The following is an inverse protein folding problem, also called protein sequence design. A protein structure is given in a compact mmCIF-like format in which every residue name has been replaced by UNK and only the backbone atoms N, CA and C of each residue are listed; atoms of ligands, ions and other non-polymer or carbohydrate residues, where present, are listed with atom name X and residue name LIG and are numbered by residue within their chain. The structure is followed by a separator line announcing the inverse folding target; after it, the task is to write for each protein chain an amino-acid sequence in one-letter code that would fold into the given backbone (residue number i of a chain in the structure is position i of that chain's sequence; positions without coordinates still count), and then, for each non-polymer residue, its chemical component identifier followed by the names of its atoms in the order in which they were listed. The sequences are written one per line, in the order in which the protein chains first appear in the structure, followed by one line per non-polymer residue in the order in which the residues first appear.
data_IF_493171056581
#
_entry.id   IF_493171056581
#
_cell.length_a   1.000
_cell.length_b   1.000
_cell.length_c   1.000
_cell.angle_alpha   90.00
_cell.angle_beta   90.00
_cell.angle_gamma   90.00
#
_symmetry.space_group_name_H-M   'P 1'
#
loop_
_entity.id
_entity.type
_entity.pdbx_description
1 polymer ?
#
# COMPACT_ATOMS: atom_id res chain seq x y z
N UNK A 1 -3.27 28.65 -12.45
CA UNK A 1 -2.52 28.47 -10.90
C UNK A 1 -1.84 29.20 -10.31
N UNK A 2 -2.22 28.68 -9.11
CA UNK A 2 -1.48 29.71 -7.53
C UNK A 2 -0.74 28.58 -7.27
N UNK A 3 0.54 29.15 -7.02
CA UNK A 3 1.66 28.48 -6.21
C UNK A 3 2.11 29.14 -5.09
N UNK A 4 2.16 29.13 -3.57
CA UNK A 4 2.40 29.97 -2.52
C UNK A 4 2.96 29.32 -1.43
N UNK A 5 4.61 29.40 -0.94
CA UNK A 5 4.71 29.37 0.09
C UNK A 5 4.74 30.05 1.22
N UNK A 6 3.92 28.75 2.16
CA UNK A 6 3.57 29.45 3.56
C UNK A 6 4.16 29.15 4.84
N UNK A 7 4.35 29.95 5.82
CA UNK A 7 5.20 29.66 7.20
C UNK A 7 4.09 28.69 8.06
N UNK A 8 4.71 27.52 8.08
CA UNK A 8 4.02 26.61 8.92
C UNK A 8 4.23 27.28 10.94
N UNK A 9 2.73 27.67 11.23
CA UNK A 9 2.98 28.27 12.60
C UNK A 9 3.02 27.24 13.23
N UNK A 10 2.37 25.90 13.39
CA UNK A 10 2.14 24.84 14.56
C UNK A 10 3.73 24.55 14.59
N UNK A 11 3.27 23.67 16.30
CA UNK A 11 4.31 22.77 16.44
C UNK A 11 5.65 22.28 15.81
N UNK A 12 5.19 21.84 14.91
CA UNK A 12 5.68 20.76 13.61
C UNK A 12 6.73 21.63 12.97
N UNK A 13 6.77 22.75 13.09
CA UNK A 13 7.60 24.16 12.42
C UNK A 13 8.92 23.53 12.26
N UNK A 14 9.58 22.88 13.00
CA UNK A 14 11.13 22.27 13.42
C UNK A 14 11.59 20.98 12.21
N UNK A 15 10.56 20.34 11.50
CA UNK A 15 10.53 19.19 10.75
C UNK A 15 9.79 19.85 9.46
N UNK A 16 8.92 20.58 10.12
CA UNK A 16 8.25 21.00 8.48
C UNK A 16 8.14 22.52 8.61
N UNK A 17 8.99 23.57 8.13
CA UNK A 17 8.71 24.76 8.27
C UNK A 17 8.35 25.28 7.43
N UNK A 18 7.61 25.15 6.20
CA UNK A 18 7.07 25.44 5.20
C UNK A 18 5.91 24.53 4.79
N UNK A 19 5.04 25.04 4.16
CA UNK A 19 3.65 24.14 3.23
C UNK A 19 3.94 24.87 2.04
N UNK A 20 3.78 24.06 0.83
CA UNK A 20 3.64 25.10 -0.86
C UNK A 20 1.91 25.17 -0.77
N UNK A 21 0.88 26.25 -0.72
CA UNK A 21 -0.17 26.43 -1.50
C UNK A 21 -0.35 25.71 -2.73
N UNK A 22 -0.89 24.69 -3.43
CA UNK A 22 -1.00 25.20 -4.93
C UNK A 22 -2.84 25.17 -4.55
N UNK A 23 -3.08 25.85 -5.85
CA UNK A 23 -4.49 26.06 -6.60
C UNK A 23 -4.19 25.88 -8.16
N UNK A 24 -5.62 24.74 -8.44
CA UNK A 24 -5.62 24.60 -9.97
C UNK A 24 -6.81 24.88 -10.45
N UNK A 25 -7.03 26.56 -10.09
CA UNK A 25 -7.84 27.49 -10.71
C UNK A 25 -8.60 27.27 -12.20
N UNK A 26 -8.08 26.40 -13.14
CA UNK A 26 -8.11 26.29 -14.77
C UNK A 26 -8.83 25.22 -14.82
N UNK A 27 -9.13 23.80 -14.46
CA UNK A 27 -9.36 22.77 -14.18
C UNK A 27 -10.65 22.59 -13.53
N UNK A 28 -11.58 22.26 -14.70
CA UNK A 28 -12.91 21.73 -14.16
C UNK A 28 -12.47 20.66 -14.03
N UNK A 29 -12.18 19.77 -12.79
CA UNK A 29 -12.37 18.08 -12.28
C UNK A 29 -13.19 17.61 -11.49
N UNK A 30 -13.49 16.66 -10.91
CA UNK A 30 -13.95 15.82 -9.76
C UNK A 30 -13.10 15.75 -9.02
N UNK A 31 -12.14 16.24 -8.64
CA UNK A 31 -11.03 16.20 -7.90
C UNK A 31 -10.69 17.17 -6.76
N UNK A 32 -10.14 17.51 -5.79
CA UNK A 32 -9.87 18.51 -4.73
C UNK A 32 -8.54 19.28 -5.59
N UNK A 33 -8.74 19.98 -5.84
CA UNK A 33 -8.12 21.50 -6.94
C UNK A 33 -7.58 22.23 -5.90
N UNK A 34 -7.24 22.13 -4.34
CA UNK A 34 -6.21 22.90 -3.39
C UNK A 34 -5.63 21.65 -2.52
N UNK A 35 -4.26 22.24 -2.79
CA UNK A 35 -2.96 21.26 -2.34
C UNK A 35 -2.11 21.79 -1.12
N UNK A 36 -2.32 21.21 -0.12
CA UNK A 36 -0.95 21.83 1.06
C UNK A 36 0.53 21.05 0.57
N UNK A 37 1.57 21.00 0.12
CA UNK A 37 2.75 20.62 0.31
C UNK A 37 3.62 20.34 1.04
N UNK A 38 3.92 19.69 2.25
CA UNK A 38 4.79 20.19 3.28
C UNK A 38 6.03 19.92 2.41
N UNK A 39 6.95 20.86 2.89
CA UNK A 39 8.46 21.40 2.78
C UNK A 39 9.25 20.76 4.19
N UNK A 40 10.15 19.37 4.31
CA UNK A 40 10.49 19.04 4.80
C UNK A 40 12.51 19.90 5.17
N UNK A 41 12.42 19.78 6.69
CA UNK A 41 13.71 20.29 6.59
C UNK A 41 14.83 19.26 7.11
N UNK A 42 15.59 18.83 6.22
CA UNK A 42 16.75 17.93 6.25
C UNK A 42 18.13 18.32 6.38
N UNK A 43 18.47 17.68 7.51
CA UNK A 43 20.52 18.29 7.54
C UNK A 43 21.15 16.78 6.90
N UNK A 44 22.06 17.33 5.49
CA UNK A 44 22.66 16.62 4.93
C UNK A 44 23.95 17.06 5.04
N UNK A 45 25.28 16.65 5.73
CA UNK A 45 26.51 16.91 5.84
C UNK A 45 26.60 18.16 6.14
N UNK A 46 25.96 18.04 7.75
CA UNK A 46 25.83 19.62 8.15
C UNK A 46 25.29 20.53 7.24
N UNK A 47 24.44 20.68 5.97
CA UNK A 47 23.74 21.43 5.72
C UNK A 47 22.23 21.19 5.62
N UNK A 48 21.68 22.60 5.69
CA UNK A 48 19.91 22.29 6.07
C UNK A 48 19.72 22.32 4.41
N UNK A 49 19.14 21.60 3.72
CA UNK A 49 18.03 21.06 3.11
C UNK A 49 16.54 21.04 3.11
N UNK A 50 16.06 21.58 2.01
CA UNK A 50 14.77 21.69 1.95
C UNK A 50 13.48 20.54 1.33
N UNK A 51 13.18 19.40 1.11
CA UNK A 51 12.82 18.74 0.67
C UNK A 51 11.60 18.61 0.14
N UNK A 52 10.67 18.25 -0.81
CA UNK A 52 9.68 18.12 -1.08
C UNK A 52 9.09 16.85 -2.21
N UNK A 53 7.71 16.64 -1.83
CA UNK A 53 7.31 15.21 -2.61
C UNK A 53 5.68 15.59 -3.14
N UNK A 54 5.87 15.52 -4.35
CA UNK A 54 4.59 15.78 -5.39
C UNK A 54 4.51 14.53 -6.27
N UNK A 55 3.53 13.51 -6.14
CA UNK A 55 3.31 12.22 -6.74
C UNK A 55 4.58 10.92 -7.20
N UNK A 56 5.24 11.13 -5.88
CA UNK A 56 6.73 10.57 -5.74
C UNK A 56 8.10 11.48 -6.86
N UNK A 57 7.66 12.37 -6.96
CA UNK A 57 8.91 13.41 -7.61
C UNK A 57 9.61 13.98 -6.54
N UNK A 58 10.61 13.39 -5.81
CA UNK A 58 11.62 14.07 -4.98
C UNK A 58 12.01 15.37 -5.13
N UNK A 59 11.83 16.19 -4.70
CA UNK A 59 13.17 17.56 -4.57
C UNK A 59 13.50 17.93 -3.87
N UNK A 60 14.49 18.51 -3.82
CA UNK A 60 15.43 18.50 -2.33
C UNK A 60 16.64 20.17 -3.00
N UNK A 61 16.64 21.20 -2.36
CA UNK A 61 16.88 22.25 -2.76
C UNK A 61 17.95 22.47 -1.38
N UNK A 62 18.58 23.80 -1.40
CA UNK A 62 19.43 24.67 -0.06
C UNK A 62 18.56 25.78 0.16
N UNK A 63 17.40 26.08 -0.27
CA UNK A 63 17.14 27.53 0.69
C UNK A 63 15.42 27.07 0.38
N UNK A 64 14.71 27.65 0.52
CA UNK A 64 13.11 27.65 0.72
C UNK A 64 12.62 28.23 -0.77
N UNK A 65 13.56 29.58 -1.11
CA UNK A 65 12.94 30.15 -2.30
C UNK A 65 13.38 29.18 -3.52
N UNK A 66 14.47 28.16 -3.40
CA UNK A 66 14.69 26.97 -4.85
C UNK A 66 13.71 26.53 -4.87
N UNK A 67 13.25 25.62 -3.36
CA UNK A 67 12.29 24.81 -3.88
C UNK A 67 11.32 25.02 -4.16
N UNK A 68 10.63 26.48 -3.77
CA UNK A 68 9.15 26.99 -4.27
C UNK A 68 9.45 26.64 -6.38
N UNK A 69 10.70 27.36 -6.25
CA UNK A 69 10.95 27.45 -7.83
C UNK A 69 10.88 25.92 -8.58
N UNK A 70 11.41 24.96 -8.27
CA UNK A 70 11.58 23.74 -8.54
C UNK A 70 10.13 23.58 -8.38
N UNK A 71 9.05 23.91 -7.14
CA UNK A 71 7.41 23.15 -7.32
C UNK A 71 7.29 23.26 -8.40
N UNK A 72 7.40 25.01 -8.77
CA UNK A 72 6.55 25.43 -9.55
C UNK A 72 6.98 25.03 -11.22
N UNK A 73 7.95 24.47 -11.44
CA UNK A 73 7.62 23.65 -12.86
C UNK A 73 7.85 22.41 -13.18
N UNK A 74 7.14 21.75 -11.97
CA UNK A 74 6.98 20.25 -12.17
C UNK A 74 5.23 20.60 -11.64
N UNK A 75 4.59 21.41 -11.01
CA UNK A 75 3.52 21.63 -10.58
C UNK A 75 2.48 21.61 -12.14
N UNK A 76 2.94 22.38 -13.03
CA UNK A 76 2.25 22.51 -14.15
C UNK A 76 1.87 21.21 -14.69
N UNK A 77 2.70 19.98 -14.54
CA UNK A 77 2.26 18.68 -14.89
C UNK A 77 0.97 18.16 -14.26
N UNK A 78 0.67 18.63 -13.14
CA UNK A 78 -0.23 18.32 -12.21
C UNK A 78 -1.86 18.81 -13.31
N UNK A 79 -1.79 20.15 -13.54
CA UNK A 79 -3.01 20.56 -14.56
C UNK A 79 -3.08 19.58 -16.04
N UNK A 80 -1.87 19.41 -16.51
CA UNK A 80 -1.79 18.23 -17.58
C UNK A 80 -2.81 16.95 -17.33
N UNK A 81 -2.27 16.36 -16.21
CA UNK A 81 -2.62 15.17 -16.03
C UNK A 81 -4.08 14.61 -16.18
N UNK A 82 -5.12 15.86 -16.13
CA UNK A 82 -6.49 15.75 -16.37
C UNK A 82 -7.55 15.05 -15.00
N UNK A 83 -6.62 14.02 -14.34
CA UNK A 83 -6.97 12.96 -12.98
C UNK A 83 -5.71 13.04 -12.13
N UNK A 84 -5.98 13.01 -11.13
CA UNK A 84 -5.20 12.46 -10.19
C UNK A 84 -5.53 10.80 -10.14
N UNK A 85 -3.77 10.15 -9.96
CA UNK A 85 -3.59 9.11 -9.90
C UNK A 85 -4.04 8.36 -8.12
N UNK A 86 -4.57 7.26 -8.68
CA UNK A 86 -5.59 6.91 -7.09
C UNK A 86 -4.05 5.87 -6.75
N UNK A 87 -3.09 5.75 -7.84
CA UNK A 87 -2.16 4.69 -6.78
C UNK A 87 -0.73 5.22 -7.59
N UNK A 88 0.25 4.86 -7.30
CA UNK A 88 1.77 4.95 -7.95
C UNK A 88 2.45 3.61 -7.56
N UNK A 89 2.93 3.53 -9.01
CA UNK A 89 4.20 2.11 -8.44
C UNK A 89 5.22 2.97 -8.66
N UNK A 90 6.35 2.29 -7.88
CA UNK A 90 7.98 2.51 -7.48
C UNK A 90 8.69 1.67 -7.55
N UNK A 91 9.72 1.82 -8.40
CA UNK A 91 10.47 1.14 -8.77
C UNK A 91 11.85 1.61 -7.57
N UNK A 92 12.36 0.70 -7.02
CA UNK A 92 13.27 1.44 -5.64
C UNK A 92 14.71 1.42 -5.96
N UNK A 93 15.05 0.77 -6.89
CA UNK A 93 16.63 1.01 -7.65
C UNK A 93 16.18 2.23 -8.64
N UNK A 94 15.92 1.89 -9.45
CA UNK A 94 15.50 2.81 -10.30
C UNK A 94 15.32 4.50 -9.98
N UNK A 95 14.73 4.22 -8.79
CA UNK A 95 13.47 5.69 -8.38
C UNK A 95 12.73 5.99 -9.20
N UNK A 96 11.92 5.16 -10.01
CA UNK A 96 10.97 5.71 -11.00
C UNK A 96 9.43 5.71 -10.41
N UNK A 97 8.80 6.40 -10.80
CA UNK A 97 7.09 6.33 -10.65
C UNK A 97 6.31 5.88 -11.47
N UNK A 98 5.64 5.20 -11.56
CA UNK A 98 4.38 4.92 -12.80
C UNK A 98 3.10 5.13 -12.40
N UNK A 99 1.94 5.79 -12.55
CA UNK A 99 0.96 6.61 -11.83
C UNK A 99 0.21 5.82 -12.65
N UNK A 100 -1.33 5.15 -11.29
CA UNK A 100 -2.01 4.42 -11.85
C UNK A 100 -3.75 4.64 -11.71
N UNK A 101 -4.28 5.09 -12.32
CA UNK A 101 -5.39 5.52 -12.45
C UNK A 101 -6.82 4.31 -12.37
N UNK A 102 -7.30 4.99 -11.20
CA UNK A 102 -8.72 3.92 -11.38
C UNK A 102 -9.96 4.29 -12.18
N UNK A 103 -10.84 3.81 -13.08
CA UNK A 103 -11.50 4.30 -13.94
C UNK A 103 -12.64 3.10 -14.23
N UNK A 104 -13.74 3.10 -13.82
CA UNK A 104 -14.91 2.01 -14.60
C UNK A 104 -14.39 0.70 -14.21
N UNK A 105 -13.91 0.33 -12.80
CA UNK A 105 -13.85 -0.79 -12.09
C UNK A 105 -12.33 -1.34 -12.75
N UNK A 106 -11.52 -0.89 -13.00
CA UNK A 106 -10.34 -0.81 -14.34
C UNK A 106 -9.52 -0.36 -13.19
N UNK A 107 -8.18 -0.99 -12.92
CA UNK A 107 -6.59 -0.31 -12.94
C UNK A 107 -6.13 -0.09 -14.38
N UNK A 108 -5.71 1.26 -14.19
CA UNK A 108 -5.34 1.87 -15.66
C UNK A 108 -3.36 2.27 -15.16
N UNK A 109 -3.02 1.10 -15.73
CA UNK A 109 -1.11 1.38 -15.52
C UNK A 109 -0.65 2.15 -16.95
N UNK A 110 -0.19 3.33 -16.69
CA UNK A 110 0.46 3.38 -17.77
C UNK A 110 2.25 3.28 -17.84
N UNK A 111 2.62 2.86 -18.91
CA UNK A 111 4.30 2.27 -18.55
C UNK A 111 5.35 3.26 -19.01
N UNK A 112 5.50 3.63 -19.92
CA UNK A 112 6.01 5.04 -20.72
C UNK A 112 5.70 5.66 -22.11
N UNK A 113 6.27 6.77 -22.35
CA UNK A 113 5.63 7.62 -23.53
C UNK A 113 5.68 6.83 -24.69
N UNK A 114 4.32 6.28 -25.50
CA UNK A 114 4.05 5.81 -26.26
C UNK A 114 4.28 3.97 -26.39
N UNK A 115 4.13 3.93 -24.85
CA UNK A 115 4.34 2.36 -24.27
C UNK A 115 2.58 1.53 -24.13
N UNK A 116 2.78 0.46 -24.13
CA UNK A 116 1.43 -0.33 -23.65
C UNK A 116 0.62 0.24 -22.57
N UNK A 117 -0.50 0.65 -22.39
CA UNK A 117 -1.72 0.58 -21.22
C UNK A 117 -2.19 -0.80 -21.38
N UNK A 118 -1.72 -0.67 -19.70
CA UNK A 118 -1.96 -2.09 -19.36
C UNK A 118 -3.34 -2.01 -18.38
N UNK A 119 -4.78 -2.26 -18.52
CA UNK A 119 -6.03 -2.48 -17.95
C UNK A 119 -6.27 -3.64 -17.23
N UNK A 120 -7.01 -3.91 -15.82
CA UNK A 120 -6.93 -4.84 -15.09
C UNK A 120 -7.79 -4.35 -14.16
N UNK A 121 -9.01 -5.09 -13.97
CA UNK A 121 -9.10 -4.96 -12.11
C UNK A 121 -8.90 -4.83 -11.23
N UNK A 122 -7.91 -6.33 -11.43
CA UNK A 122 -7.15 -6.51 -10.31
C UNK A 122 -5.76 -5.73 -10.25
N UNK A 123 -5.43 -4.75 -9.25
CA UNK A 123 -4.24 -4.17 -9.07
C UNK A 123 -2.95 -4.84 -9.30
N UNK A 124 -3.19 -6.02 -9.12
CA UNK A 124 -1.86 -7.03 -9.01
C UNK A 124 -1.60 -6.89 -10.25
N UNK A 125 -2.97 -7.64 -11.07
CA UNK A 125 -2.56 -7.89 -12.28
C UNK A 125 -1.59 -6.98 -12.98
N UNK A 126 -2.07 -5.65 -13.12
CA UNK A 126 -1.53 -4.64 -13.51
C UNK A 126 -0.22 -4.36 -13.02
N UNK A 127 0.25 -4.34 -11.59
CA UNK A 127 1.71 -4.13 -11.57
C UNK A 127 2.45 -5.50 -12.03
N UNK A 128 2.22 -6.87 -11.97
CA UNK A 128 2.93 -7.66 -12.77
C UNK A 128 3.28 -7.42 -14.04
N UNK A 129 2.30 -7.03 -14.95
CA UNK A 129 2.16 -6.29 -16.53
C UNK A 129 2.94 -5.71 -16.51
N UNK A 130 2.68 -4.47 -15.76
CA UNK A 130 3.54 -3.04 -16.12
C UNK A 130 5.43 -3.72 -15.80
N UNK A 131 5.34 -4.42 -14.67
CA UNK A 131 6.70 -4.69 -14.19
C UNK A 131 7.43 -5.81 -15.48
N UNK A 132 6.65 -6.55 -15.57
CA UNK A 132 7.04 -7.36 -16.86
C UNK A 132 7.78 -6.81 -18.04
N UNK A 133 6.69 -5.90 -18.60
CA UNK A 133 6.71 -5.09 -19.84
C UNK A 133 8.03 -4.20 -19.14
N UNK A 134 8.11 -3.21 -18.41
CA UNK A 134 9.26 -2.28 -18.17
C UNK A 134 10.73 -3.12 -18.23
N UNK A 135 10.81 -4.39 -17.60
CA UNK A 135 11.68 -5.57 -17.57
C UNK A 135 12.51 -5.73 -18.84
N UNK A 136 11.85 -5.73 -19.73
CA UNK A 136 11.66 -6.42 -21.22
C UNK A 136 12.30 -5.25 -21.90
N UNK A 137 11.90 -4.00 -21.62
CA UNK A 137 12.34 -2.79 -22.50
C UNK A 137 13.47 -2.40 -21.73
N UNK A 138 13.98 -2.99 -20.86
CA UNK A 138 15.25 -2.39 -19.97
C UNK A 138 15.31 -1.30 -19.54
N UNK A 139 14.03 -0.98 -18.85
CA UNK A 139 13.62 0.55 -18.31
C UNK A 139 13.64 0.22 -16.53
N UNK A 140 13.56 -1.20 -16.37
CA UNK A 140 13.52 -1.03 -14.88
C UNK A 140 14.77 -2.36 -14.46
N UNK A 141 15.37 -2.12 -13.48
CA UNK A 141 16.74 -3.56 -13.12
C UNK A 141 17.44 -3.26 -14.05
N UNK A 142 19.09 -3.29 -13.73
CA UNK A 142 20.35 -3.40 -14.63
C UNK A 142 19.78 -5.05 -15.55
N UNK A 143 20.39 -5.18 -17.09
CA UNK A 143 20.22 -6.30 -17.65
C UNK A 143 20.83 -7.55 -16.83
N UNK A 144 19.77 -8.30 -16.75
CA UNK A 144 20.07 -9.63 -16.06
C UNK A 144 19.45 -9.45 -14.74
N UNK A 145 18.75 -8.35 -13.98
CA UNK A 145 17.92 -8.23 -12.76
C UNK A 145 16.95 -7.48 -13.00
N UNK A 146 15.61 -8.59 -12.32
CA UNK A 146 14.49 -8.54 -11.90
C UNK A 146 14.13 -7.33 -10.82
N UNK A 147 13.90 -5.71 -11.31
CA UNK A 147 13.25 -4.98 -10.03
C UNK A 147 11.23 -5.14 -9.97
N UNK A 148 11.69 -5.47 -8.48
CA UNK A 148 9.69 -5.61 -8.04
C UNK A 148 9.59 -3.66 -8.20
N UNK A 149 7.86 -3.99 -8.49
CA UNK A 149 7.45 -2.36 -8.06
C UNK A 149 6.51 -2.74 -6.99
N UNK A 150 6.34 -1.34 -6.35
CA UNK A 150 6.01 -0.90 -5.08
C UNK A 150 5.00 -0.18 -5.19
N UNK A 151 3.63 -0.71 -4.49
CA UNK A 151 2.32 0.29 -4.64
C UNK A 151 2.28 1.15 -3.42
N UNK A 152 2.30 2.54 -3.92
CA UNK A 152 2.01 3.99 -3.08
C UNK A 152 0.50 4.24 -3.15
N UNK A 153 -0.12 5.01 -2.22
CA UNK A 153 -1.36 6.24 -2.51
C UNK A 153 -0.99 6.99 -2.67
N UNK A 154 -1.63 8.35 -3.29
CA UNK A 154 -1.43 10.04 -3.51
C UNK A 154 -2.59 10.03 -2.37
N UNK A 155 -1.64 11.21 -1.20
CA UNK A 155 -2.87 11.88 -0.45
C UNK A 155 -2.93 12.68 -1.51
N UNK A 156 -3.95 12.87 -1.42
CA UNK A 156 -5.27 13.88 -2.26
C UNK A 156 -5.19 15.44 -1.76
N UNK A 157 -5.23 15.50 -0.34
CA UNK A 157 -4.53 17.04 -0.25
C UNK A 157 -2.98 17.48 -0.25
N UNK A 158 -2.28 16.60 0.18
CA UNK A 158 -0.69 16.97 0.24
C UNK A 158 0.03 16.60 -1.33
N UNK A 159 -0.38 15.61 -2.00
CA UNK A 159 0.11 14.63 -3.17
C UNK A 159 0.99 13.72 -2.67
N UNK A 160 1.72 13.69 -1.37
CA UNK A 160 2.70 12.75 -1.16
C UNK A 160 2.24 11.57 -0.78
N UNK A 161 3.00 10.33 -1.35
CA UNK A 161 2.92 9.42 -1.08
C UNK A 161 2.64 8.79 0.10
N UNK A 162 1.58 8.00 0.27
CA UNK A 162 1.31 7.02 1.19
C UNK A 162 1.26 5.32 1.26
N UNK A 163 1.94 5.41 2.36
CA UNK A 163 2.68 3.71 2.25
C UNK A 163 1.15 3.16 2.86
N UNK A 164 1.27 1.77 2.10
CA UNK A 164 -0.43 0.97 3.06
C UNK A 164 0.49 0.44 4.24
N UNK A 165 -0.47 0.43 5.00
CA UNK A 165 -0.82 -0.43 6.74
C UNK A 165 -0.44 -1.17 6.55
N UNK A 166 -1.08 -2.54 5.37
CA UNK A 166 -1.13 -3.66 4.90
C UNK A 166 -1.47 -4.07 3.76
N UNK A 167 -1.86 -4.99 3.24
CA UNK A 167 -2.19 -5.61 2.13
C UNK A 167 -2.72 -6.64 2.47
N UNK A 168 -4.56 -6.28 2.06
CA UNK A 168 -5.62 -7.38 1.63
C UNK A 168 -5.24 -8.52 0.35
N UNK A 169 -4.93 -9.83 0.77
CA UNK A 169 -4.04 -10.86 -0.42
C UNK A 169 -5.83 -11.53 -0.56
N UNK A 170 -5.87 -12.02 -1.27
CA UNK A 170 -6.78 -13.57 -1.71
C UNK A 170 -5.40 -14.37 -1.79
N UNK A 171 -5.60 -15.70 -1.29
CA UNK A 171 -5.29 -16.94 -1.09
C UNK A 171 -5.81 -17.45 -1.96
N UNK A 172 -4.76 -17.82 -3.58
CA UNK A 172 -5.31 -18.71 -4.46
C UNK A 172 -5.13 -19.95 -4.57
N UNK A 173 -6.66 -21.00 -4.11
CA UNK A 173 -6.38 -22.36 -3.87
C UNK A 173 -6.15 -23.32 -5.44
N UNK A 174 -6.18 -22.35 -6.45
CA UNK A 174 -5.89 -23.06 -7.70
C UNK A 174 -4.77 -22.55 -9.06
N UNK A 175 -3.90 -22.89 -9.45
CA UNK A 175 -3.41 -21.90 -10.52
C UNK A 175 -4.27 -21.11 -11.20
N UNK A 176 -5.61 -21.01 -11.44
CA UNK A 176 -6.51 -20.51 -12.26
C UNK A 176 -6.92 -19.41 -11.55
N UNK A 177 -7.17 -19.44 -10.02
CA UNK A 177 -7.61 -18.62 -9.05
C UNK A 177 -7.13 -17.18 -9.28
N UNK A 178 -8.32 -15.76 -10.10
CA UNK A 178 -7.53 -15.13 -10.20
C UNK A 178 -6.63 -14.06 -8.72
N UNK A 179 -5.69 -13.90 -9.49
CA UNK A 179 -4.62 -12.84 -8.33
C UNK A 179 -5.32 -11.73 -7.78
N UNK A 180 -6.02 -11.24 -6.67
CA UNK A 180 -6.52 -10.29 -5.84
C UNK A 180 -5.64 -9.76 -5.20
N UNK A 181 -5.06 -8.60 -4.52
CA UNK A 181 -4.57 -7.81 -3.75
C UNK A 181 -5.00 -6.30 -3.62
N UNK A 182 -5.42 -5.76 -2.95
CA UNK A 182 -5.86 -4.60 -2.78
C UNK A 182 -4.79 -3.97 -1.20
N UNK A 183 -4.14 -2.69 -1.57
CA UNK A 183 -3.40 -2.14 -0.68
C UNK A 183 -4.19 -1.25 0.37
N UNK A 184 -4.23 -1.32 1.98
CA UNK A 184 -5.02 -0.59 2.51
C UNK A 184 -3.97 0.54 3.20
N UNK A 185 -4.52 1.87 3.20
CA UNK A 185 -4.27 3.08 3.70
C UNK A 185 -4.60 3.65 5.16
N UNK A 186 -3.70 4.42 6.00
CA UNK A 186 -4.46 5.21 6.78
C UNK A 186 -5.16 6.79 6.05
N UNK A 187 -6.31 7.51 6.43
CA UNK A 187 -6.46 8.30 6.22
C UNK A 187 -6.44 9.22 7.38
N UNK A 188 -6.09 10.35 6.89
CA UNK A 188 -5.27 11.79 7.65
C UNK A 188 -6.23 12.31 8.62
N UNK A 189 -7.56 12.48 7.78
CA UNK A 189 -8.75 13.39 8.11
C UNK A 189 -9.67 12.80 9.57
N UNK A 190 -9.50 11.39 9.60
CA UNK A 190 -10.58 10.56 10.08
C UNK A 190 -10.34 9.58 10.97
N UNK A 191 -9.07 9.47 11.21
CA UNK A 191 -8.72 8.13 11.89
C UNK A 191 -9.15 7.43 11.43
N UNK A 192 -9.24 6.87 9.98
CA UNK A 192 -9.89 5.99 9.48
C UNK A 192 -8.72 4.75 8.44
N UNK A 193 -8.95 3.65 8.51
CA UNK A 193 -8.34 3.01 7.08
C UNK A 193 -9.63 3.08 6.15
N UNK A 194 -8.62 3.02 5.02
CA UNK A 194 -9.57 2.92 3.71
C UNK A 194 -8.81 2.05 2.52
N UNK A 195 -9.49 1.52 1.62
CA UNK A 195 -9.03 0.71 0.82
C UNK A 195 -9.96 0.67 -0.85
N UNK A 196 -9.44 0.77 -1.88
CA UNK A 196 -10.59 0.73 -2.74
C UNK A 196 -10.87 -0.54 -3.56
N UNK A 197 -11.79 -1.47 -3.50
CA UNK A 197 -12.19 -2.50 -4.59
C UNK A 197 -13.26 -2.09 -5.12
N UNK A 198 -13.64 -2.94 -5.97
CA UNK A 198 -14.74 -2.65 -7.11
C UNK A 198 -15.77 -1.91 -7.22
N UNK A 199 -14.63 -0.32 -7.28
CA UNK A 199 -14.88 0.60 -7.50
C UNK A 199 -15.27 1.76 -6.50
N UNK A 200 -15.22 0.17 -5.60
CA UNK A 200 -16.31 1.26 -4.28
C UNK A 200 -15.06 1.79 -3.48
N UNK A 201 -14.90 2.59 -2.65
CA UNK A 201 -14.25 3.10 -1.60
C UNK A 201 -15.23 2.14 -0.29
N UNK A 202 -14.40 1.18 0.35
CA UNK A 202 -14.21 0.39 1.67
C UNK A 202 -13.69 1.29 2.43
N UNK A 203 -14.43 1.93 3.91
CA UNK A 203 -13.42 2.60 4.89
C UNK A 203 -13.92 2.08 6.18
N UNK A 204 -13.18 2.42 7.32
CA UNK A 204 -13.62 2.00 8.78
C UNK A 204 -12.75 2.93 9.81
N UNK A 205 -13.63 3.29 10.39
CA UNK A 205 -12.69 4.28 11.76
C UNK A 205 -12.14 3.70 12.36
N UNK A 206 -11.18 3.51 12.92
CA UNK A 206 -9.83 3.20 14.01
C UNK A 206 -10.47 2.88 14.85
N UNK A 207 -10.34 1.64 16.13
CA UNK A 207 -11.09 0.87 17.40
C UNK A 207 -9.56 0.22 17.09
N UNK A 208 -8.46 0.34 17.41
CA UNK A 208 -7.49 -0.12 18.50
C UNK A 208 -6.59 -1.23 17.60
N UNK A 209 -6.56 -1.64 16.11
CA UNK A 209 -6.50 -2.92 16.09
C UNK A 209 -7.72 -3.56 15.15
N UNK A 210 -8.76 -3.56 15.74
CA UNK A 210 -10.05 -4.19 15.13
C UNK A 210 -10.47 -3.75 13.65
N UNK A 211 -10.16 -2.35 13.03
CA UNK A 211 -10.48 -2.21 12.12
C UNK A 211 -10.00 -3.15 10.84
N UNK A 212 -8.94 -3.36 11.37
CA UNK A 212 -8.15 -4.29 10.57
C UNK A 212 -9.08 -4.91 9.62
N UNK A 213 -9.78 -6.35 11.17
CA UNK A 213 -10.44 -7.25 10.42
C UNK A 213 -11.91 -6.80 10.29
N UNK A 214 -12.56 -5.63 10.75
CA UNK A 214 -13.75 -5.29 9.91
C UNK A 214 -13.73 -4.82 8.69
N UNK A 215 -12.80 -4.21 8.33
CA UNK A 215 -11.86 -3.89 6.82
C UNK A 215 -12.35 -4.76 5.85
N UNK A 216 -11.47 -5.88 6.60
CA UNK A 216 -11.24 -7.34 5.71
C UNK A 216 -12.93 -7.38 5.84
N UNK A 217 -13.83 -8.13 6.28
CA UNK A 217 -14.55 -8.62 6.36
C UNK A 217 -15.67 -7.67 5.42
N UNK A 218 -15.57 -6.71 5.22
CA UNK A 218 -15.94 -6.18 4.28
C UNK A 218 -16.05 -5.60 2.70
N UNK A 219 -14.19 -5.75 2.93
CA UNK A 219 -14.14 -6.40 1.34
C UNK A 219 -14.46 -7.95 0.75
N UNK A 220 -13.84 -8.55 2.04
CA UNK A 220 -14.45 -9.77 1.65
C UNK A 220 -15.81 -10.08 1.16
N UNK A 221 -16.67 -10.08 1.89
CA UNK A 221 -18.20 -10.47 1.96
C UNK A 221 -18.31 -9.21 0.10
N UNK A 222 -17.71 -8.29 -0.13
CA UNK A 222 -17.91 -7.71 -1.75
C UNK A 222 -17.15 -8.09 -2.53
N UNK A 223 -16.34 -8.97 -2.14
CA UNK A 223 -15.43 -9.63 -3.39
C UNK A 223 -15.89 -10.80 -3.40
N UNK A 224 -17.06 -11.84 -2.59
CA UNK A 224 -18.20 -12.83 -2.26
C UNK A 224 -19.21 -12.59 -3.41
N UNK A 225 -19.73 -11.44 -3.25
CA UNK A 225 -21.21 -11.10 -3.82
C UNK A 225 -20.37 -10.66 -5.60
N UNK A 226 -19.18 -10.36 -5.69
CA UNK A 226 -18.79 -9.87 -7.38
C UNK A 226 -18.13 -11.68 -7.58
N UNK A 227 -18.11 -12.50 -6.56
CA UNK A 227 -17.91 -14.26 -7.16
C UNK A 227 -16.67 -13.59 -7.37
N UNK A 228 -15.68 -13.02 -7.32
CA UNK A 228 -14.10 -13.35 -6.92
C UNK A 228 -13.39 -13.83 -5.65
N UNK A 229 -14.17 -13.85 -4.71
CA UNK A 229 -13.44 -14.78 -3.63
C UNK A 229 -14.53 -16.07 -3.05
N UNK A 230 -14.69 -17.02 -2.66
CA UNK A 230 -15.38 -18.42 -2.45
C UNK A 230 -15.50 -18.63 -0.73
N UNK A 231 -14.60 -17.61 -0.32
CA UNK A 231 -14.73 -18.30 1.04
C UNK A 231 -14.42 -16.53 1.89
N UNK A 232 -15.33 -16.13 2.72
CA UNK A 232 -14.15 -15.24 3.77
C UNK A 232 -12.97 -15.23 4.01
N UNK A 233 -12.27 -16.28 4.67
CA UNK A 233 -11.03 -16.42 5.62
C UNK A 233 -10.35 -16.73 4.65
N UNK A 234 -10.06 -16.36 3.21
CA UNK A 234 -9.06 -16.59 1.73
C UNK A 234 -8.72 -15.65 1.60
N UNK A 235 -9.34 -14.41 2.21
CA UNK A 235 -8.76 -12.83 1.85
C UNK A 235 -7.95 -13.03 3.44
N UNK A 236 -6.50 -12.49 3.39
CA UNK A 236 -5.25 -12.37 4.41
C UNK A 236 -5.09 -11.25 4.40
N UNK A 237 -4.78 -10.93 5.50
CA UNK A 237 -3.89 -9.64 6.11
C UNK A 237 -2.29 -9.73 5.91
N UNK A 238 -1.91 -9.37 4.95
CA UNK A 238 -0.26 -9.66 4.52
C UNK A 238 0.54 -7.95 4.87
N UNK A 239 1.42 -8.35 5.63
CA UNK A 239 2.61 -7.30 5.38
C UNK A 239 1.69 -5.79 6.21
N UNK A 240 1.17 -6.21 7.31
CA UNK A 240 0.82 -5.46 8.36
C UNK A 240 1.92 -4.93 8.91
N UNK A 241 1.91 -3.22 9.47
CA UNK A 241 2.99 -2.49 9.90
C UNK A 241 2.76 -2.57 11.42
N UNK A 242 4.20 -2.80 12.01
CA UNK A 242 4.05 -2.95 13.66
C UNK A 242 3.71 -2.25 14.32
N UNK A 243 3.16 -0.69 14.52
CA UNK A 243 2.34 0.06 14.77
C UNK A 243 0.94 -0.30 15.44
N UNK A 244 0.36 -1.10 14.13
CA UNK A 244 -0.87 -1.54 14.00
C UNK A 244 -1.18 -2.85 14.72
N UNK A 245 0.04 -3.66 13.81
CA UNK A 245 0.44 -5.13 14.89
C UNK A 245 0.36 -4.73 16.58
N UNK A 246 0.83 -3.78 16.99
CA UNK A 246 1.05 -3.40 18.20
C UNK A 246 -0.37 -3.49 18.75
N UNK A 247 -1.05 -2.37 18.08
CA UNK A 247 -2.25 -1.91 18.35
C UNK A 247 -3.39 -3.29 18.92
N UNK A 248 -3.60 -3.89 17.23
CA UNK A 248 -4.28 -5.12 17.55
C UNK A 248 -3.81 -6.74 18.59
N UNK A 249 -2.54 -6.34 18.53
CA UNK A 249 -2.36 -7.84 19.65
C UNK A 249 -3.24 -7.37 20.68
N UNK A 250 -2.97 -6.20 21.28
CA UNK A 250 -3.70 -6.13 23.00
C UNK A 250 -4.93 -6.52 22.46
N UNK A 251 -5.71 -6.31 21.76
CA UNK A 251 -7.18 -7.26 21.79
C UNK A 251 -7.19 -8.90 21.39
N UNK A 252 -5.82 -9.43 20.79
CA UNK A 252 -6.19 -10.81 20.68
C UNK A 252 -5.35 -11.49 22.34
N UNK A 253 -6.42 -12.84 22.26
CA UNK A 253 -6.32 -13.45 23.49
C UNK A 253 -5.00 -14.59 22.85
N UNK A 254 -4.16 -14.94 23.50
CA UNK A 254 -2.90 -15.56 23.26
C UNK A 254 -3.15 -17.05 23.40
N UNK A 255 -3.13 -18.19 22.30
CA UNK A 255 -3.40 -19.38 22.86
C UNK A 255 -2.11 -20.12 23.00
N UNK A 256 -1.83 -20.78 23.92
CA UNK A 256 -0.40 -21.86 24.30
C UNK A 256 -0.10 -22.43 22.99
N UNK A 257 -0.83 -23.29 22.22
CA UNK A 257 -0.80 -23.65 21.01
C UNK A 257 -0.15 -22.55 20.12
N UNK A 258 0.79 -23.68 19.27
CA UNK A 258 1.29 -22.91 18.28
C UNK A 258 1.61 -23.67 16.61
N UNK A 259 2.03 -22.85 15.56
CA UNK A 259 2.86 -23.48 14.46
C UNK A 259 3.69 -23.37 14.44
N UNK A 260 4.54 -24.56 13.99
CA UNK A 260 5.87 -24.49 13.92
C UNK A 260 6.03 -25.06 11.69
N UNK A 261 6.92 -24.61 11.43
CA UNK A 261 7.50 -25.25 10.69
C UNK A 261 8.68 -24.67 9.94
N UNK A 262 9.76 -25.71 9.60
CA UNK A 262 11.42 -25.59 9.66
C UNK A 262 11.40 -24.49 11.35
N UNK A 263 12.79 -24.64 11.24
CA UNK A 263 13.13 -23.88 12.23
C UNK A 263 12.41 -22.43 12.60
N UNK A 264 10.93 -22.33 12.15
CA UNK A 264 10.06 -20.81 12.40
C UNK A 264 9.14 -21.42 13.39
N UNK A 265 8.33 -20.37 14.26
CA UNK A 265 7.47 -20.58 15.11
C UNK A 265 6.50 -19.31 14.41
N UNK A 266 4.61 -20.04 14.35
CA UNK A 266 3.57 -18.76 14.20
C UNK A 266 2.85 -18.85 15.76
N UNK A 267 2.82 -17.97 16.20
CA UNK A 267 1.90 -17.77 17.55
C UNK A 267 0.59 -17.62 16.94
N UNK A 268 -0.02 -18.56 17.66
CA UNK A 268 -2.09 -18.43 17.78
C UNK A 268 -2.38 -17.50 18.52
N UNK A 269 -3.73 -16.97 17.99
CA UNK A 269 -4.41 -16.11 18.81
C UNK A 269 -6.15 -16.48 18.80
N UNK A 270 -6.78 -16.02 19.65
CA UNK A 270 -8.37 -16.26 19.35
C UNK A 270 -8.51 -14.42 19.27
N UNK A 271 -9.28 -14.37 18.39
CA UNK A 271 -10.15 -13.26 17.92
C UNK A 271 -11.50 -13.46 18.18
N UNK A 272 -12.51 -12.96 18.96
CA UNK A 272 -13.76 -13.38 18.62
C UNK A 272 -14.70 -15.45 18.18
N UNK A 273 -14.70 -15.19 17.13
CA UNK A 273 -15.00 -16.48 16.32
C UNK A 273 -14.14 -17.28 15.78
N UNK A 274 -12.69 -16.68 15.52
CA UNK A 274 -11.67 -16.90 14.39
C UNK A 274 -10.20 -17.12 15.01
N UNK A 275 -9.48 -18.34 14.74
CA UNK A 275 -8.64 -18.35 14.79
C UNK A 275 -7.17 -17.44 14.56
N UNK A 276 -6.26 -16.83 14.56
CA UNK A 276 -5.03 -15.87 14.16
C UNK A 276 -3.62 -16.46 14.41
N UNK A 277 -3.03 -16.69 13.43
CA UNK A 277 -1.65 -17.40 13.26
C UNK A 277 -0.58 -16.12 12.52
N UNK A 278 0.26 -16.21 12.77
CA UNK A 278 0.87 -14.59 12.84
C UNK A 278 2.55 -15.31 12.48
N UNK A 279 2.66 -14.74 11.42
CA UNK A 279 3.98 -14.73 10.64
C UNK A 279 5.07 -13.48 10.84
N UNK A 280 5.65 -13.28 11.54
CA UNK A 280 6.58 -12.41 11.50
C UNK A 280 7.69 -12.07 10.63
N UNK A 281 7.78 -11.40 9.55
CA UNK A 281 9.06 -11.14 8.52
C UNK A 281 9.58 -10.40 8.90
N UNK A 282 10.55 -11.35 8.87
CA UNK A 282 11.90 -10.14 10.20
C UNK A 282 12.46 -8.94 9.07
N UNK A 283 13.03 -9.64 8.05
CA UNK A 283 13.83 -9.04 7.02
C UNK A 283 12.68 -7.58 6.58
N UNK A 284 11.42 -7.72 6.59
CA UNK A 284 10.39 -6.56 6.19
C UNK A 284 10.12 -5.67 7.38
N UNK A 285 10.33 -6.05 8.36
CA UNK A 285 9.70 -5.70 9.83
C UNK A 285 8.04 -5.69 9.62
N UNK A 286 7.41 -6.70 9.39
CA UNK A 286 5.80 -7.34 8.91
C UNK A 286 5.27 -7.85 9.91
N UNK A 287 4.17 -7.87 9.51
CA UNK A 287 3.27 -9.29 10.21
C UNK A 287 2.05 -9.87 9.20
N UNK A 288 2.39 -11.00 8.68
CA UNK A 288 1.06 -11.69 8.07
C UNK A 288 0.19 -12.44 8.75
N UNK A 289 -0.79 -12.34 8.81
CA UNK A 289 -2.20 -12.59 9.67
C UNK A 289 -2.50 -13.60 8.54
N UNK A 290 -2.90 -15.02 9.02
CA UNK A 290 -3.66 -16.02 8.76
C UNK A 290 -4.87 -16.49 9.54
N UNK A 291 -5.76 -16.47 9.17
CA UNK A 291 -7.23 -16.33 9.77
C UNK A 291 -8.12 -17.67 9.18
N UNK A 292 -8.28 -18.27 10.71
CA UNK A 292 -9.60 -20.15 10.27
C UNK A 292 -10.45 -20.00 11.20
N UNK A 293 -11.03 -20.96 10.90
CA UNK A 293 -12.55 -20.97 11.99
C UNK A 293 -11.99 -21.91 13.14
N UNK A 294 -11.03 -22.88 13.11
CA UNK A 294 -10.35 -24.18 13.50
C UNK A 294 -8.57 -24.37 13.51
N UNK A 295 -8.29 -24.87 14.74
CA UNK A 295 -6.81 -25.30 14.13
C UNK A 295 -6.46 -26.27 13.27
N UNK A 296 -7.25 -26.63 12.60
CA UNK A 296 -6.73 -27.79 11.15
C UNK A 296 -7.36 -26.49 9.93
N UNK A 297 -8.39 -25.98 10.47
CA UNK A 297 -8.23 -24.65 9.12
C UNK A 297 -7.19 -23.82 9.28
N UNK A 298 -7.13 -23.12 10.32
CA UNK A 298 -6.11 -22.27 10.18
C UNK A 298 -4.74 -22.56 9.77
N UNK A 299 -4.30 -24.17 10.22
CA UNK A 299 -2.84 -24.45 9.62
C UNK A 299 -3.10 -24.76 7.85
N UNK A 300 -4.37 -25.29 7.18
CA UNK A 300 -4.22 -25.53 5.93
C UNK A 300 -3.90 -24.49 5.40
N UNK A 301 -4.87 -23.09 5.81
CA UNK A 301 -4.46 -22.08 5.43
C UNK A 301 -3.04 -21.45 5.80
N UNK A 302 -2.28 -21.41 6.56
CA UNK A 302 -1.27 -21.14 6.75
C UNK A 302 0.07 -22.10 5.85
N UNK A 303 -0.22 -23.22 6.13
CA UNK A 303 0.67 -24.44 4.87
C UNK A 303 0.44 -23.85 3.46
N UNK A 304 -0.74 -23.81 2.85
CA UNK A 304 -0.91 -23.39 1.59
C UNK A 304 -0.27 -21.95 0.98
N UNK A 305 -0.50 -21.22 1.96
CA UNK A 305 0.25 -19.55 1.73
C UNK A 305 1.86 -19.97 1.69
N UNK A 306 2.19 -21.06 2.82
CA UNK A 306 3.63 -20.72 3.15
C UNK A 306 4.54 -21.74 1.79
N UNK A 307 3.70 -22.98 1.36
CA UNK A 307 3.77 -24.04 -0.09
C UNK A 307 4.25 -22.92 -1.32
N UNK A 308 3.00 -22.40 -1.68
CA UNK A 308 2.82 -21.42 -2.28
C UNK A 308 3.97 -20.06 -2.89
N UNK A 309 4.56 -19.64 -1.51
CA UNK A 309 5.81 -18.64 -1.37
C UNK A 309 7.05 -19.66 -1.28
N UNK A 310 7.15 -20.76 -1.58
CA UNK A 310 8.42 -21.37 -1.85
C UNK A 310 8.97 -22.07 -0.07
N UNK A 311 8.54 -21.42 1.00
CA UNK A 311 8.60 -21.49 1.86
C UNK A 311 8.82 -23.06 2.61
N UNK A 312 8.00 -24.06 2.24
CA UNK A 312 7.84 -25.50 2.53
C UNK A 312 7.07 -26.46 0.93
N UNK A 313 6.82 -27.38 0.75
CA UNK A 313 7.08 -27.88 -0.04
C UNK A 313 5.47 -28.53 -0.42
N UNK A 314 5.12 -28.93 1.12
CA UNK A 314 3.58 -28.99 1.25
C UNK A 314 3.08 -28.76 2.81
N UNK A 315 2.29 -28.25 1.90
CA UNK A 315 1.24 -27.33 3.20
C UNK A 315 1.03 -28.26 4.74
N UNK A 316 1.13 -29.79 4.75
CA UNK A 316 1.40 -30.70 5.81
C UNK A 316 2.50 -30.75 6.95
N UNK A 317 3.38 -29.81 6.24
CA UNK A 317 4.61 -29.73 6.76
C UNK A 317 4.44 -28.86 8.18
N UNK A 318 3.50 -27.30 7.75
CA UNK A 318 3.06 -27.02 9.32
C UNK A 318 2.87 -27.38 10.64
N UNK A 319 3.09 -27.76 11.61
CA UNK A 319 2.72 -28.67 12.60
C UNK A 319 1.97 -28.14 14.04
N UNK A 320 2.08 -28.73 14.49
CA UNK A 320 1.05 -27.90 15.65
C UNK A 320 1.95 -28.31 17.00
N UNK A 321 2.02 -27.55 18.06
CA UNK A 321 2.83 -27.65 18.89
C UNK A 321 2.68 -26.99 20.09
N UNK A 322 2.28 -27.89 21.13
CA UNK A 322 2.02 -27.55 22.61
C UNK A 322 2.92 -26.91 23.25
#
# INVERSE_FOLDING_TARGET
MEIVLEKNSADTRKIIPYYVYIELSSVKTSFETQFHVPIYLKLIRGQNHYAAEICGLQMQENSPQAILNTIKKVAPTLENMGRMPTYVFVARHSLRVYPVYTSRNENLGLTVRGGPVVRHIELACVRDRVALYLNKIHVLGKSGDFEKLHVRGVHQKTLGLVRPVFYLKKRPLTPQDTKFWTPVFPSDENDELYAYVLDKKYQVNEDSGHEVFRLRAQISQALIDDSRLSQDLDLRIDRLLPDYWSKLQTKLESLPNKFSYRDKTLDMYQMDTFLVAVERRVNEDRYSLYIGHNPEDLRLRAGQDLARRGFIDDPAEVNHIS
#
